data_IF_707637289906
#
_entry.id   IF_707637289906
#
_cell.length_a   1.000
_cell.length_b   1.000
_cell.length_c   1.000
_cell.angle_alpha   90.00
_cell.angle_beta   90.00
_cell.angle_gamma   90.00
#
_symmetry.space_group_name_H-M   'P 1'
#
loop_
_entity.id
_entity.type
_entity.pdbx_description
1 polymer ?
#
# COMPACT_ATOMS: atom_id res chain seq x y z
N UNK A 1 22.78 -0.22 -28.00
CA UNK A 1 21.15 -0.49 -27.73
C UNK A 1 20.86 -1.35 -26.76
N UNK A 2 20.83 -0.13 -25.20
CA UNK A 2 20.25 -0.67 -23.79
C UNK A 2 18.71 -0.90 -24.43
N UNK A 3 17.80 -1.88 -24.40
CA UNK A 3 16.86 -2.65 -24.28
C UNK A 3 16.34 -2.20 -23.01
N UNK A 4 15.91 -1.06 -22.45
CA UNK A 4 14.90 -0.72 -21.17
C UNK A 4 13.58 -1.62 -21.70
N UNK A 5 13.41 -2.72 -21.15
CA UNK A 5 12.38 -3.83 -20.35
C UNK A 5 10.85 -2.50 -20.38
N UNK A 6 10.23 -2.07 -21.67
CA UNK A 6 9.42 -1.43 -21.63
C UNK A 6 8.41 -2.38 -20.94
N UNK A 7 8.52 -2.51 -19.69
CA UNK A 7 7.51 -3.68 -18.94
C UNK A 7 6.42 -2.39 -18.53
N UNK A 8 5.75 -1.70 -19.31
CA UNK A 8 4.28 -1.05 -18.90
C UNK A 8 3.75 -2.53 -17.74
N UNK A 9 4.27 -2.66 -16.64
CA UNK A 9 3.29 -3.36 -16.07
C UNK A 9 1.96 -2.74 -15.35
N UNK A 10 0.96 -3.14 -16.04
CA UNK A 10 -0.23 -2.55 -15.92
C UNK A 10 -0.35 -2.65 -13.99
N UNK A 11 -0.63 -1.81 -13.31
CA UNK A 11 -0.24 -1.74 -11.72
C UNK A 11 -1.52 -2.19 -11.80
N UNK A 12 -1.69 -3.45 -11.19
CA UNK A 12 -2.62 -4.09 -10.37
C UNK A 12 -2.80 -3.79 -8.43
N UNK A 13 -4.20 -3.44 -8.10
CA UNK A 13 -4.17 -3.14 -6.77
C UNK A 13 -4.95 -4.64 -6.07
N UNK A 14 -4.89 -5.39 -4.96
CA UNK A 14 -5.55 -6.14 -4.77
C UNK A 14 -6.09 -5.74 -3.05
N UNK A 15 -7.76 -6.11 -3.49
CA UNK A 15 -8.63 -5.38 -2.40
C UNK A 15 -9.19 -6.95 -1.97
N UNK A 16 -9.20 -6.76 0.18
CA UNK A 16 -9.16 -7.90 0.25
C UNK A 16 -10.94 -7.46 0.60
N UNK A 17 -11.99 -8.86 0.59
CA UNK A 17 -12.91 -8.60 1.06
C UNK A 17 -13.11 -9.19 2.18
N UNK A 18 -14.27 -9.22 2.90
CA UNK A 18 -14.84 -9.10 4.33
C UNK A 18 -15.31 -10.18 3.83
N UNK A 19 -15.57 -11.18 2.90
CA UNK A 19 -15.17 -13.11 3.07
C UNK A 19 -14.40 -13.56 3.20
N UNK A 20 -13.66 -13.04 3.32
CA UNK A 20 -12.02 -13.17 3.41
C UNK A 20 -11.54 -13.12 1.91
N UNK A 21 -12.34 -12.91 0.72
CA UNK A 21 -11.19 -13.56 -0.61
C UNK A 21 -10.38 -12.18 -1.07
N UNK A 22 -9.78 -12.28 -2.27
CA UNK A 22 -9.41 -11.20 -2.85
C UNK A 22 -9.03 -11.09 -3.47
N UNK A 23 -9.35 -9.83 -4.56
CA UNK A 23 -9.38 -9.68 -6.04
C UNK A 23 -8.17 -8.46 -6.45
N UNK A 24 -7.98 -9.16 -7.49
CA UNK A 24 -7.41 -7.58 -8.47
C UNK A 24 -7.53 -7.30 -9.54
N UNK A 25 -7.96 -5.56 -9.13
CA UNK A 25 -8.00 -4.98 -9.85
C UNK A 25 -7.15 -3.92 -10.42
N UNK A 26 -7.25 -3.45 -11.97
CA UNK A 26 -6.66 -2.51 -12.12
C UNK A 26 -6.53 -1.11 -11.49
N UNK A 27 -5.50 -0.26 -11.51
CA UNK A 27 -5.17 0.61 -10.90
C UNK A 27 -6.45 1.86 -11.40
N UNK A 28 -6.71 2.10 -12.74
CA UNK A 28 -7.73 2.72 -13.56
C UNK A 28 -9.49 2.27 -13.01
N UNK A 29 -9.31 1.05 -12.85
CA UNK A 29 -10.61 0.60 -12.55
C UNK A 29 -11.18 0.57 -10.73
N UNK A 30 -9.73 0.88 -10.18
CA UNK A 30 -9.99 0.84 -8.14
C UNK A 30 -10.91 1.40 -7.93
N UNK A 31 -11.11 2.57 -8.45
CA UNK A 31 -11.86 4.26 -8.25
C UNK A 31 -13.09 3.26 -8.14
N UNK A 32 -13.48 2.98 -9.06
CA UNK A 32 -15.34 2.74 -9.88
C UNK A 32 -15.32 1.30 -8.62
N UNK A 33 -14.50 0.38 -8.41
CA UNK A 33 -14.64 -0.92 -7.86
C UNK A 33 -14.78 -0.19 -6.04
N UNK A 34 -14.09 0.38 -5.62
CA UNK A 34 -14.03 0.43 -4.40
C UNK A 34 -15.21 1.34 -3.70
N UNK A 35 -15.84 2.26 -4.87
CA UNK A 35 -17.08 2.77 -4.61
C UNK A 35 -18.20 1.56 -4.57
N UNK A 36 -18.42 1.42 -5.88
CA UNK A 36 -19.36 -0.09 -5.55
C UNK A 36 -19.07 -0.92 -4.61
N UNK A 37 -17.92 -1.45 -4.35
CA UNK A 37 -18.38 -2.45 -2.78
C UNK A 37 -17.67 -2.31 -2.04
N UNK A 38 -17.80 -1.02 -1.86
CA UNK A 38 -17.85 -0.75 -0.34
C UNK A 38 -18.06 -0.65 0.97
N UNK A 39 -18.99 -1.52 1.04
CA UNK A 39 -20.19 -2.79 1.56
C UNK A 39 -19.38 -3.88 1.92
N UNK A 40 -18.45 -4.69 0.96
CA UNK A 40 -18.22 -6.03 0.65
C UNK A 40 -16.55 -5.90 1.43
N UNK A 41 -15.51 -4.33 1.26
CA UNK A 41 -14.60 -4.40 1.33
C UNK A 41 -14.19 -4.64 2.52
N UNK A 42 -13.02 -5.13 3.45
CA UNK A 42 -12.48 -5.12 4.41
C UNK A 42 -11.32 -4.25 4.41
N UNK A 43 -11.45 -2.49 5.56
CA UNK A 43 -11.13 -2.04 5.71
C UNK A 43 -9.43 -2.57 6.65
N UNK A 44 -8.64 -2.65 5.92
CA UNK A 44 -7.47 -3.00 6.91
C UNK A 44 -6.78 -1.83 7.76
N UNK A 45 -7.24 -2.01 8.76
CA UNK A 45 -6.90 -0.33 9.48
C UNK A 45 -5.28 -1.36 10.34
N UNK A 46 -3.96 -0.60 9.42
CA UNK A 46 -2.64 -0.90 9.66
C UNK A 46 -2.77 -0.31 11.44
N UNK A 47 -3.04 -1.42 11.78
CA UNK A 47 -2.54 -0.86 13.33
C UNK A 47 -0.64 -0.37 13.56
N UNK A 48 -0.93 0.78 13.58
CA UNK A 48 0.68 1.32 13.49
C UNK A 48 1.18 0.42 15.23
N UNK A 49 2.17 -0.55 15.05
CA UNK A 49 2.96 -0.82 15.67
C UNK A 49 3.95 0.22 16.30
N UNK A 50 3.25 0.66 17.59
CA UNK A 50 4.61 1.35 18.62
C UNK A 50 4.78 3.02 17.91
N UNK A 51 5.55 3.95 18.20
CA UNK A 51 6.33 4.97 18.01
C UNK A 51 7.60 4.27 16.99
N UNK A 52 7.49 4.30 15.88
CA UNK A 52 8.57 4.25 14.97
C UNK A 52 9.41 4.70 16.07
N UNK A 53 10.87 4.10 16.98
CA UNK A 53 11.70 4.90 17.10
C UNK A 53 13.01 5.23 15.74
N UNK A 54 12.81 5.98 15.76
CA UNK A 54 14.17 6.72 14.91
C UNK A 54 15.04 6.97 15.51
N UNK A 55 16.07 6.22 15.12
CA UNK A 55 17.34 5.94 15.71
C UNK A 55 18.21 7.56 14.87
N UNK A 56 17.60 8.27 15.06
CA UNK A 56 18.17 9.65 14.17
C UNK A 56 18.53 10.76 15.48
N UNK A 57 17.79 10.48 16.62
CA UNK A 57 18.48 11.75 17.85
C UNK A 57 19.55 11.23 18.92
N UNK A 58 20.81 10.55 18.52
CA UNK A 58 21.21 9.93 19.22
C UNK A 58 23.29 10.36 18.73
N UNK A 59 23.14 11.51 17.89
CA UNK A 59 24.52 11.62 17.22
C UNK A 59 24.58 13.19 17.36
N UNK A 60 23.95 14.08 18.59
CA UNK A 60 24.17 15.17 18.51
C UNK A 60 24.24 16.47 19.85
N UNK A 61 24.64 15.07 20.77
CA UNK A 61 24.87 15.53 22.09
C UNK A 61 26.12 15.11 23.00
N UNK A 62 27.35 14.99 21.95
CA UNK A 62 28.74 15.11 22.05
C UNK A 62 29.28 16.34 21.42
N UNK A 63 29.08 17.67 22.14
CA UNK A 63 29.64 18.20 22.04
C UNK A 63 29.77 19.37 23.34
N UNK A 64 30.11 19.01 24.53
CA UNK A 64 30.59 19.60 25.59
C UNK A 64 32.20 19.15 26.56
#
# INVERSE_FOLDING_TARGET
MEQIPSSESELMATVYLKDGSKVEVSMDELGDYLEANRDKIQPQTIKRRGPVRSKLSAEISSVG
#
